data_IF_663303384577
#
_entry.id   IF_663303384577
#
_cell.length_a   1.000
_cell.length_b   1.000
_cell.length_c   1.000
_cell.angle_alpha   90.00
_cell.angle_beta   90.00
_cell.angle_gamma   90.00
#
_symmetry.space_group_name_H-M   'P 1'
#
loop_
_entity.id
_entity.type
_entity.pdbx_description
1 polymer ?
#
# COMPACT_ATOMS: atom_id res chain seq x y z
N UNK A 1 19.94 -31.76 -21.87
CA UNK A 1 20.93 -30.83 -22.11
C UNK A 1 20.68 -29.50 -21.46
N UNK A 2 21.30 -28.63 -20.74
CA UNK A 2 21.96 -27.76 -20.08
C UNK A 2 20.89 -26.16 -21.46
N UNK A 3 19.98 -25.56 -21.17
CA UNK A 3 19.43 -25.06 -21.96
C UNK A 3 19.57 -23.35 -21.46
N UNK A 4 19.76 -23.06 -21.90
CA UNK A 4 19.82 -20.75 -21.32
C UNK A 4 18.47 -20.60 -21.32
N UNK A 5 18.15 -19.97 -20.18
CA UNK A 5 16.66 -19.95 -19.62
C UNK A 5 16.34 -18.54 -19.96
N UNK A 6 16.90 -17.75 -20.48
CA UNK A 6 16.31 -16.15 -21.07
C UNK A 6 16.18 -15.28 -19.75
N UNK A 7 16.95 -15.40 -18.57
CA UNK A 7 17.19 -15.06 -17.52
C UNK A 7 17.79 -13.32 -17.36
N UNK A 8 19.02 -13.45 -18.08
CA UNK A 8 20.14 -12.01 -18.37
C UNK A 8 20.27 -12.36 -19.47
N UNK A 9 20.28 -11.42 -20.16
CA UNK A 9 20.94 -11.17 -21.42
C UNK A 9 22.31 -10.84 -21.88
N UNK A 10 22.93 -12.09 -22.53
CA UNK A 10 23.95 -12.60 -22.50
C UNK A 10 25.05 -11.53 -22.77
N UNK A 11 24.58 -11.17 -24.07
CA UNK A 11 25.48 -10.60 -25.23
C UNK A 11 24.42 -9.13 -25.27
N UNK A 12 24.52 -8.15 -24.89
CA UNK A 12 23.62 -6.71 -25.19
C UNK A 12 24.32 -5.94 -26.09
N UNK A 13 23.08 -5.40 -26.67
CA UNK A 13 23.48 -4.46 -28.10
C UNK A 13 23.33 -3.06 -27.50
N UNK A 14 23.89 -2.13 -28.22
CA UNK A 14 23.70 -0.97 -28.34
C UNK A 14 23.71 0.07 -29.74
N UNK A 15 22.61 1.14 -29.48
CA UNK A 15 22.37 1.65 -31.03
C UNK A 15 21.99 3.07 -30.26
N UNK A 16 21.62 4.36 -30.92
CA UNK A 16 21.32 5.26 -30.73
C UNK A 16 20.11 5.52 -29.79
N UNK A 17 20.12 6.66 -28.66
CA UNK A 17 18.81 6.38 -27.81
C UNK A 17 17.74 6.53 -28.56
N UNK A 18 16.55 5.69 -28.39
CA UNK A 18 15.05 5.53 -28.99
C UNK A 18 14.83 7.13 -28.25
N UNK A 19 13.94 8.16 -29.22
CA UNK A 19 13.52 9.50 -28.72
C UNK A 19 11.94 8.91 -28.40
N UNK A 20 11.13 8.12 -28.40
CA UNK A 20 10.20 7.22 -28.65
C UNK A 20 9.14 7.86 -29.59
N UNK A 21 7.88 7.20 -29.98
CA UNK A 21 7.04 7.54 -31.16
C UNK A 21 6.82 9.29 -31.12
N UNK A 22 6.95 10.03 -32.47
CA UNK A 22 6.27 11.52 -32.59
C UNK A 22 4.65 11.44 -32.07
N UNK A 23 4.29 12.86 -31.43
CA UNK A 23 3.41 13.26 -30.38
C UNK A 23 3.06 14.27 -30.94
N UNK A 24 1.69 14.06 -31.69
CA UNK A 24 1.29 15.64 -32.48
C UNK A 24 0.24 16.35 -31.24
N UNK A 25 0.77 17.59 -31.43
CA UNK A 25 -0.13 18.36 -30.48
C UNK A 25 -0.08 17.90 -28.81
N UNK A 26 1.06 17.96 -28.49
CA UNK A 26 1.40 17.70 -26.73
C UNK A 26 1.74 18.81 -25.97
N UNK A 27 1.28 18.97 -25.15
CA UNK A 27 0.88 20.65 -24.04
C UNK A 27 2.43 20.15 -23.47
N UNK A 28 3.47 19.42 -23.43
CA UNK A 28 4.25 19.00 -22.63
C UNK A 28 5.80 18.38 -23.94
N UNK A 29 6.91 18.09 -23.34
CA UNK A 29 7.78 17.60 -24.03
C UNK A 29 8.60 16.56 -23.63
N UNK A 30 9.21 15.66 -24.42
CA UNK A 30 10.32 14.69 -23.51
C UNK A 30 11.76 15.87 -23.26
N UNK A 31 11.92 14.92 -22.32
CA UNK A 31 13.24 15.63 -21.69
C UNK A 31 14.41 14.83 -21.47
N UNK A 32 15.62 14.74 -21.48
CA UNK A 32 16.81 14.15 -21.58
C UNK A 32 17.06 13.70 -22.89
N UNK A 33 18.46 13.26 -23.02
CA UNK A 33 19.26 12.76 -24.64
C UNK A 33 18.53 11.07 -24.75
N UNK A 34 18.76 10.63 -22.96
CA UNK A 34 18.79 9.19 -23.38
C UNK A 34 19.88 9.20 -22.44
N UNK A 35 20.06 8.07 -22.14
CA UNK A 35 21.46 7.00 -21.45
C UNK A 35 21.16 5.73 -21.25
N UNK A 36 22.62 5.11 -21.07
CA UNK A 36 22.39 3.45 -20.74
C UNK A 36 23.40 3.05 -19.69
N UNK A 37 22.10 1.72 -19.05
CA UNK A 37 22.97 1.61 -18.22
C UNK A 37 23.03 0.02 -18.60
N UNK A 38 24.49 -0.76 -18.29
CA UNK A 38 25.00 -1.99 -18.13
C UNK A 38 23.88 -2.84 -17.44
N UNK A 39 24.26 -2.47 -15.81
CA UNK A 39 23.69 -3.56 -15.22
C UNK A 39 21.91 -3.84 -15.58
N UNK A 40 21.13 -2.47 -15.71
CA UNK A 40 19.69 -2.51 -16.36
C UNK A 40 19.55 -3.50 -17.39
N UNK A 41 20.51 -3.35 -18.29
CA UNK A 41 20.70 -4.25 -19.33
C UNK A 41 20.81 -5.55 -19.56
N UNK A 42 21.12 -6.01 -17.93
CA UNK A 42 21.03 -7.72 -18.33
C UNK A 42 19.84 -7.94 -17.46
N UNK A 43 18.93 -7.05 -17.28
CA UNK A 43 17.43 -7.52 -16.82
C UNK A 43 16.22 -7.48 -17.89
N UNK A 44 16.65 -5.71 -18.61
CA UNK A 44 15.79 -6.08 -19.66
C UNK A 44 16.16 -4.73 -20.60
N UNK A 45 15.42 -3.67 -20.85
CA UNK A 45 16.05 -2.45 -21.58
C UNK A 45 16.74 -1.90 -21.04
N UNK A 46 18.46 -1.54 -21.76
CA UNK A 46 19.44 -0.63 -20.84
C UNK A 46 19.21 0.86 -20.56
N UNK A 47 18.01 1.28 -22.05
CA UNK A 47 17.87 3.00 -21.80
C UNK A 47 17.46 3.29 -20.57
N UNK A 48 17.88 4.38 -20.38
CA UNK A 48 17.09 4.96 -19.80
C UNK A 48 16.74 6.78 -19.80
N UNK A 49 15.43 7.22 -19.76
CA UNK A 49 14.84 8.40 -20.47
C UNK A 49 14.97 8.35 -22.26
N UNK A 50 14.29 9.61 -22.72
CA UNK A 50 14.30 10.52 -21.83
C UNK A 50 12.44 10.45 -21.50
N UNK A 51 11.99 11.30 -20.95
CA UNK A 51 11.25 11.62 -20.02
C UNK A 51 10.14 12.43 -20.61
N UNK A 52 8.31 12.35 -20.52
CA UNK A 52 7.50 13.40 -21.28
C UNK A 52 7.32 14.03 -19.46
N UNK A 53 7.42 15.34 -19.79
CA UNK A 53 7.31 16.29 -18.46
C UNK A 53 5.94 16.97 -19.44
N UNK A 54 4.37 17.32 -19.07
CA UNK A 54 3.73 18.10 -19.38
C UNK A 54 2.87 18.98 -18.46
N UNK A 55 2.06 19.83 -18.09
CA UNK A 55 1.30 20.45 -17.17
C UNK A 55 0.77 19.52 -16.16
N UNK A 56 0.19 18.63 -16.28
CA UNK A 56 -0.43 17.00 -15.29
C UNK A 56 1.11 16.67 -14.78
N UNK A 57 1.49 15.97 -15.49
CA UNK A 57 3.45 15.61 -14.92
C UNK A 57 3.83 16.88 -13.45
N UNK A 58 3.73 18.05 -14.22
CA UNK A 58 4.44 19.05 -13.24
C UNK A 58 4.16 19.04 -12.03
N UNK A 59 2.80 19.86 -12.49
CA UNK A 59 2.13 19.97 -11.15
C UNK A 59 1.74 18.33 -10.19
N UNK A 60 1.70 17.28 -10.92
CA UNK A 60 1.83 15.92 -10.18
C UNK A 60 2.48 16.21 -9.17
N UNK A 61 3.96 16.42 -9.60
CA UNK A 61 5.25 16.31 -8.69
C UNK A 61 5.04 17.81 -7.66
N UNK A 62 4.81 18.52 -8.13
CA UNK A 62 4.94 19.85 -7.26
C UNK A 62 3.73 19.58 -6.28
N UNK A 63 2.64 18.72 -6.05
CA UNK A 63 1.73 18.48 -4.98
C UNK A 63 2.53 17.62 -4.13
N UNK A 64 2.95 16.27 -4.94
CA UNK A 64 3.46 15.49 -4.15
C UNK A 64 5.15 15.43 -3.63
N UNK A 65 5.91 16.55 -4.11
CA UNK A 65 6.94 17.51 -3.30
C UNK A 65 6.19 17.86 -2.05
N UNK A 66 5.21 18.92 -2.20
CA UNK A 66 4.49 19.53 -0.81
C UNK A 66 3.94 18.61 -0.23
N UNK A 67 3.74 17.36 0.07
CA UNK A 67 3.03 16.40 0.75
C UNK A 67 4.19 15.40 1.68
N UNK A 68 5.26 15.49 0.59
CA UNK A 68 6.45 14.74 1.34
C UNK A 68 7.06 15.42 1.95
N UNK A 69 7.34 16.79 2.09
CA UNK A 69 7.71 18.01 2.69
C UNK A 69 6.75 17.62 4.28
N UNK A 70 5.67 18.29 4.11
CA UNK A 70 4.97 18.11 5.35
C UNK A 70 5.00 17.05 6.24
N UNK A 71 5.03 15.75 5.49
CA UNK A 71 5.38 14.78 6.45
C UNK A 71 6.48 14.71 7.08
N UNK A 72 7.69 15.08 6.00
CA UNK A 72 9.26 14.95 6.91
C UNK A 72 9.57 15.86 7.22
N UNK A 73 9.41 16.83 7.16
CA UNK A 73 9.16 18.30 8.43
C UNK A 73 8.52 18.10 9.57
N UNK A 74 7.14 17.22 9.46
CA UNK A 74 6.52 16.84 10.88
C UNK A 74 7.45 15.50 11.60
N UNK A 75 8.20 14.77 11.00
CA UNK A 75 8.77 13.56 11.85
C UNK A 75 9.99 14.21 12.04
N UNK A 76 10.65 15.23 11.07
CA UNK A 76 11.87 15.29 11.80
C UNK A 76 11.43 16.43 12.95
N UNK A 77 10.62 17.16 12.93
CA UNK A 77 10.12 17.75 14.65
C UNK A 77 10.37 16.84 15.31
N UNK A 78 9.51 16.02 15.62
CA UNK A 78 9.57 14.96 16.58
C UNK A 78 11.19 14.46 17.22
N UNK A 79 11.99 14.33 16.14
CA UNK A 79 12.88 14.09 16.99
C UNK A 79 13.84 15.57 17.14
N UNK A 80 13.48 16.80 17.58
CA UNK A 80 13.89 17.75 18.11
C UNK A 80 14.69 18.19 16.70
N UNK A 81 14.68 18.11 15.51
CA UNK A 81 15.20 18.25 14.47
C UNK A 81 17.06 17.67 14.37
N UNK A 82 16.84 16.67 14.79
CA UNK A 82 18.86 15.92 15.08
C UNK A 82 18.74 15.29 14.11
N UNK A 83 19.42 14.97 12.97
CA UNK A 83 19.12 13.85 11.56
C UNK A 83 19.57 12.87 11.95
N UNK A 84 20.61 12.52 13.04
CA UNK A 84 20.82 10.83 13.43
C UNK A 84 19.50 10.69 14.09
N UNK A 85 18.69 11.05 14.80
CA UNK A 85 17.68 10.81 15.50
C UNK A 85 16.33 10.31 14.22
N UNK A 86 16.33 11.52 12.87
CA UNK A 86 15.73 10.90 12.39
C UNK A 86 15.96 9.62 11.60
N UNK A 87 17.04 9.94 11.28
CA UNK A 87 17.37 8.17 10.75
C UNK A 87 17.27 7.36 11.37
N UNK A 88 17.64 7.09 13.07
CA UNK A 88 17.72 6.09 13.64
C UNK A 88 15.70 5.70 13.51
N UNK A 89 15.32 6.59 13.62
CA UNK A 89 13.55 6.30 14.14
C UNK A 89 12.77 5.98 13.16
N UNK A 90 13.38 6.71 11.97
CA UNK A 90 12.55 6.93 10.48
C UNK A 90 11.05 5.84 10.37
N UNK A 91 11.71 4.34 11.23
CA UNK A 91 10.36 3.49 11.09
C UNK A 91 9.42 3.61 11.46
N UNK A 92 9.51 4.53 13.10
CA UNK A 92 8.63 4.50 13.85
C UNK A 92 7.47 6.10 13.49
N UNK A 93 8.26 7.01 13.47
CA UNK A 93 8.18 8.47 12.64
C UNK A 93 6.64 8.33 12.34
N UNK A 94 5.79 9.22 12.49
CA UNK A 94 4.07 9.20 12.15
C UNK A 94 3.76 10.67 12.09
N UNK A 95 2.96 11.11 10.78
CA UNK A 95 1.86 12.42 10.89
C UNK A 95 0.51 11.77 11.15
N UNK A 96 0.71 11.82 12.33
CA UNK A 96 -1.01 11.36 12.67
C UNK A 96 -2.14 12.06 11.97
N UNK A 97 -3.18 11.40 12.36
CA UNK A 97 -4.72 12.38 11.72
C UNK A 97 -5.14 12.42 12.83
N UNK A 98 -6.18 13.94 12.85
CA UNK A 98 -6.97 14.31 13.93
C UNK A 98 -7.38 13.57 14.83
N UNK A 99 -7.39 13.76 16.25
CA UNK A 99 -8.05 13.18 17.19
C UNK A 99 -9.86 12.90 17.00
N UNK A 100 -10.19 12.20 17.48
CA UNK A 100 -12.03 12.07 17.72
C UNK A 100 -12.34 13.58 18.19
N UNK A 101 -12.00 14.41 19.12
CA UNK A 101 -12.38 15.62 19.24
C UNK A 101 -13.06 16.00 18.80
N UNK A 102 -12.19 16.58 17.31
CA UNK A 102 -12.53 17.22 16.07
C UNK A 102 -13.96 17.03 15.36
N UNK A 103 -13.89 15.36 15.36
CA UNK A 103 -15.02 15.32 14.40
C UNK A 103 -14.50 15.27 12.51
N UNK A 104 -15.34 15.92 12.19
CA UNK A 104 -14.51 16.62 10.97
C UNK A 104 -14.17 18.02 10.43
N UNK A 105 -14.45 18.53 11.90
CA UNK A 105 -14.26 19.95 11.50
C UNK A 105 -12.69 19.82 11.38
N UNK A 106 -12.31 21.09 10.83
CA UNK A 106 -10.72 21.45 10.31
C UNK A 106 -9.84 22.10 11.72
N UNK A 107 -8.76 20.92 12.46
CA UNK A 107 -8.18 20.85 13.36
C UNK A 107 -7.20 22.27 13.80
N UNK A 108 -6.86 22.76 14.37
CA UNK A 108 -5.35 23.19 14.89
C UNK A 108 -3.89 22.58 14.25
N UNK A 109 -2.83 22.99 13.62
CA UNK A 109 -1.78 22.20 12.67
C UNK A 109 -1.37 21.41 13.41
N UNK A 110 -1.18 22.12 14.54
CA UNK A 110 -0.22 21.26 15.78
C UNK A 110 -1.22 19.67 16.14
N UNK A 111 -2.50 19.91 16.04
CA UNK A 111 -3.26 18.64 16.33
C UNK A 111 -3.86 18.25 15.02
N UNK A 112 -2.98 17.88 14.18
CA UNK A 112 -3.86 17.02 12.69
C UNK A 112 -3.75 17.70 11.48
N UNK A 113 -3.68 19.23 11.79
CA UNK A 113 -4.08 19.87 10.48
C UNK A 113 -3.23 19.94 9.39
N UNK A 114 -1.81 19.48 9.90
CA UNK A 114 -0.56 19.31 8.95
C UNK A 114 -0.73 17.97 8.09
N UNK A 115 -1.65 16.87 8.90
CA UNK A 115 -2.24 15.73 8.49
C UNK A 115 -3.12 15.97 7.10
N UNK A 116 -4.18 16.79 7.29
CA UNK A 116 -5.08 17.70 6.51
C UNK A 116 -4.40 17.94 5.25
N UNK A 117 -3.79 19.16 5.24
CA UNK A 117 -3.04 19.41 4.06
C UNK A 117 -2.07 18.11 3.51
N UNK A 118 -1.43 17.44 4.14
CA UNK A 118 -0.13 16.07 3.77
C UNK A 118 -1.73 15.53 2.74
N UNK A 119 -2.70 15.10 3.47
CA UNK A 119 -3.56 14.05 2.48
C UNK A 119 -4.34 14.56 1.56
N UNK A 120 -4.29 16.21 0.71
CA UNK A 120 -4.80 17.46 0.33
C UNK A 120 -4.22 17.35 -1.00
N UNK A 121 -2.86 17.28 -0.67
CA UNK A 121 -1.81 17.46 -1.42
C UNK A 121 -1.18 16.14 -2.42
N UNK A 122 -1.08 15.11 -1.45
CA UNK A 122 -0.97 13.61 -2.00
C UNK A 122 -2.17 13.17 -2.68
N UNK A 123 -3.59 14.00 -2.71
CA UNK A 123 -4.38 13.43 -3.44
C UNK A 123 -4.65 14.09 -4.38
N UNK A 124 -4.37 14.92 -4.75
CA UNK A 124 -4.22 16.01 -5.95
C UNK A 124 -3.01 15.64 -7.03
N UNK A 125 -1.54 15.20 -6.11
CA UNK A 125 -0.86 14.43 -6.89
C UNK A 125 -1.18 13.04 -7.88
N UNK A 126 -1.81 12.60 -7.08
CA UNK A 126 -2.32 10.69 -7.44
C UNK A 126 -3.36 11.08 -8.40
N UNK A 127 -3.81 12.08 -8.53
CA UNK A 127 -5.26 12.81 -9.61
C UNK A 127 -4.71 13.09 -10.69
N UNK A 128 -3.62 14.33 -10.35
CA UNK A 128 -3.05 14.70 -11.65
C UNK A 128 -1.78 13.06 -12.17
N UNK A 129 -1.34 12.28 -11.43
CA UNK A 129 -0.91 11.55 -12.07
C UNK A 129 -1.41 10.66 -12.97
N UNK A 130 -3.03 10.47 -12.49
CA UNK A 130 -3.67 9.77 -13.24
C UNK A 130 -4.04 10.25 -14.43
N UNK A 131 -4.37 11.78 -14.63
CA UNK A 131 -5.02 12.69 -15.76
C UNK A 131 -3.35 12.39 -16.76
N UNK A 132 -2.25 12.46 -16.11
CA UNK A 132 -0.89 12.57 -17.38
C UNK A 132 -0.61 10.79 -17.48
N UNK A 133 -1.66 9.82 -16.86
CA UNK A 133 -1.56 8.34 -17.37
C UNK A 133 -2.58 8.11 -18.17
N UNK A 134 -3.61 8.36 -18.15
CA UNK A 134 -5.00 8.55 -19.41
C UNK A 134 -4.57 9.43 -20.29
N UNK A 135 -3.97 10.92 -20.20
CA UNK A 135 -3.75 11.37 -21.68
C UNK A 135 -2.35 11.13 -22.32
N UNK A 136 -1.05 10.30 -21.45
CA UNK A 136 -0.27 9.81 -22.44
C UNK A 136 -0.85 8.44 -23.37
N UNK A 137 -1.69 7.77 -22.86
CA UNK A 137 -2.07 6.72 -23.45
C UNK A 137 -2.92 7.46 -24.80
N UNK A 138 -3.80 8.71 -24.40
CA UNK A 138 -4.93 9.13 -25.54
C UNK A 138 -3.62 9.57 -26.61
N UNK A 139 -2.69 10.18 -26.48
CA UNK A 139 -1.25 10.96 -27.31
C UNK A 139 -0.62 10.01 -28.13
N UNK A 140 -0.79 8.67 -27.45
CA UNK A 140 -0.61 7.50 -28.61
C UNK A 140 -1.33 6.84 -29.06
N UNK A 141 -2.34 7.12 -29.41
CA UNK A 141 -3.31 5.74 -29.85
C UNK A 141 -3.40 5.17 -29.20
N UNK A 142 -3.69 4.90 -27.80
CA UNK A 142 -3.59 3.22 -26.74
C UNK A 142 -5.04 2.81 -26.42
N UNK A 143 -5.35 1.94 -26.13
CA UNK A 143 -6.40 2.09 -25.38
C UNK A 143 -5.82 2.50 -23.61
N UNK A 144 -6.86 2.89 -23.12
CA UNK A 144 -6.78 3.42 -21.66
C UNK A 144 -6.68 2.66 -20.18
N UNK A 145 -6.40 1.49 -20.42
CA UNK A 145 -6.05 -0.16 -19.93
C UNK A 145 -5.68 0.44 -17.91
N UNK A 146 -4.85 0.76 -18.42
CA UNK A 146 -4.07 1.45 -17.68
C UNK A 146 -4.25 2.29 -16.66
N UNK A 147 -5.21 3.63 -17.48
CA UNK A 147 -5.46 4.47 -16.59
C UNK A 147 -7.05 3.79 -15.41
N UNK A 148 -7.60 2.88 -16.27
CA UNK A 148 -8.53 2.48 -15.28
C UNK A 148 -7.95 1.39 -14.35
N UNK A 149 -6.89 0.53 -14.79
CA UNK A 149 -6.59 -0.09 -13.67
C UNK A 149 -6.25 0.37 -12.07
N UNK A 150 -5.02 2.07 -12.64
CA UNK A 150 -4.82 3.37 -11.52
C UNK A 150 -5.94 3.53 -10.84
N UNK A 151 -7.09 3.62 -11.96
CA UNK A 151 -7.95 4.44 -11.38
C UNK A 151 -9.00 3.66 -10.12
N UNK A 152 -9.08 1.74 -9.85
CA UNK A 152 -9.24 0.88 -8.95
C UNK A 152 -8.51 1.95 -8.00
N UNK A 153 -7.32 1.19 -7.95
CA UNK A 153 -6.21 1.68 -6.87
C UNK A 153 -6.46 3.13 -5.82
N UNK A 154 -6.68 4.01 -6.82
CA UNK A 154 -6.85 5.55 -6.44
C UNK A 154 -8.55 5.15 -5.27
N UNK A 155 -9.78 4.46 -6.19
CA UNK A 155 -10.89 4.12 -5.53
C UNK A 155 -10.40 3.52 -4.21
N UNK A 156 -9.52 2.28 -3.97
CA UNK A 156 -9.17 2.04 -2.66
C UNK A 156 -8.59 2.71 -1.53
N UNK A 157 -7.56 3.96 -2.49
CA UNK A 157 -7.02 4.66 -1.38
C UNK A 157 -7.56 5.86 -0.62
N UNK A 158 -8.81 6.26 -1.59
CA UNK A 158 -10.13 7.29 -1.37
C UNK A 158 -11.13 6.89 -0.56
N UNK A 159 -11.32 5.12 -0.60
CA UNK A 159 -11.91 4.78 0.46
C UNK A 159 -11.42 4.62 1.73
N UNK A 160 -10.12 4.90 2.00
CA UNK A 160 -9.54 5.40 3.38
C UNK A 160 -9.84 6.70 3.95
N UNK A 161 -10.06 7.47 3.24
CA UNK A 161 -11.08 8.74 3.11
C UNK A 161 -12.64 9.52 3.62
N UNK A 162 -13.21 8.24 2.55
CA UNK A 162 -14.61 8.14 2.56
C UNK A 162 -15.05 7.88 3.45
N UNK A 163 -14.32 6.49 4.21
CA UNK A 163 -14.98 5.77 5.43
C UNK A 163 -14.72 6.61 6.33
N UNK A 164 -13.63 7.58 6.32
CA UNK A 164 -14.03 8.47 8.08
C UNK A 164 -14.98 9.55 8.06
N UNK A 165 -15.51 10.22 6.47
CA UNK A 165 -16.07 10.69 6.39
C UNK A 165 -17.42 10.53 6.73
N UNK A 166 -17.52 9.54 6.35
CA UNK A 166 -19.25 8.45 6.15
C UNK A 166 -19.20 8.04 7.86
N UNK A 167 -18.45 7.64 8.63
CA UNK A 167 -18.02 7.30 9.74
C UNK A 167 -18.75 8.88 10.78
N UNK A 168 -18.04 9.81 10.53
CA UNK A 168 -17.73 10.89 11.00
C UNK A 168 -16.84 11.55 12.01
N UNK A 169 -15.60 10.92 11.56
CA UNK A 169 -14.44 11.28 12.80
C UNK A 169 -13.15 11.44 11.72
N UNK A 170 -12.07 12.01 11.20
CA UNK A 170 -11.01 11.98 10.78
C UNK A 170 -9.73 11.45 11.91
N UNK A 171 -10.26 10.62 12.98
CA UNK A 171 -9.33 9.64 13.56
C UNK A 171 -9.21 8.40 13.02
N UNK A 172 -10.40 7.95 12.26
CA UNK A 172 -10.34 7.02 11.69
C UNK A 172 -9.43 6.36 10.10
N UNK A 173 -9.11 7.89 9.96
CA UNK A 173 -7.90 7.77 9.05
C UNK A 173 -6.46 7.58 8.94
N UNK A 174 -6.10 7.04 8.05
CA UNK A 174 -4.64 5.99 8.57
C UNK A 174 -3.32 7.24 8.14
N UNK A 175 -2.54 6.66 9.30
CA UNK A 175 -1.65 7.55 9.44
C UNK A 175 -0.50 7.32 8.13
N UNK A 176 0.35 8.48 7.94
CA UNK A 176 1.52 8.75 7.07
C UNK A 176 2.79 7.96 8.21
N UNK A 177 3.54 7.02 7.98
CA UNK A 177 4.12 6.55 9.02
C UNK A 177 4.40 5.31 8.42
N UNK A 178 5.95 4.45 8.73
CA UNK A 178 5.89 3.19 8.74
C UNK A 178 5.06 2.36 9.18
N UNK A 179 5.83 1.95 10.39
CA UNK A 179 4.77 1.33 11.24
C UNK A 179 3.81 1.81 11.65
N UNK A 180 3.19 2.98 11.79
CA UNK A 180 2.03 3.72 12.06
C UNK A 180 0.95 3.27 11.23
N UNK A 181 1.09 2.90 10.08
CA UNK A 181 0.36 2.51 9.10
C UNK A 181 0.27 1.21 9.10
N UNK A 182 0.97 0.01 9.53
CA UNK A 182 0.98 -1.45 9.89
C UNK A 182 -0.38 -1.35 11.13
N UNK A 183 0.15 -0.21 12.27
CA UNK A 183 -0.49 -0.35 13.59
C UNK A 183 -2.37 -0.38 13.46
N UNK A 184 -2.36 0.94 12.08
CA UNK A 184 -3.67 1.14 11.94
C UNK A 184 -4.23 -0.22 11.22
N UNK A 185 -3.37 -0.83 10.38
CA UNK A 185 -4.19 -1.81 9.60
C UNK A 185 -4.81 -3.07 10.66
N UNK A 186 -3.81 -3.21 11.60
CA UNK A 186 -4.33 -4.18 12.95
C UNK A 186 -5.07 -3.73 13.58
N UNK A 187 -5.27 -2.44 14.24
CA UNK A 187 -6.50 -1.51 14.76
C UNK A 187 -7.37 -1.63 14.17
N UNK A 188 -7.59 -1.58 12.84
CA UNK A 188 -9.14 -1.04 12.20
C UNK A 188 -9.49 -2.38 12.08
N UNK A 189 -8.97 -3.91 11.94
CA UNK A 189 -9.07 -5.37 12.29
C UNK A 189 -10.35 -5.29 13.69
N UNK A 190 -9.42 -5.04 14.69
CA UNK A 190 -9.79 -5.17 15.70
C UNK A 190 -10.87 -4.68 16.38
N UNK A 191 -11.12 -3.34 15.83
CA UNK A 191 -12.20 -2.05 15.99
C UNK A 191 -13.32 -2.65 15.51
N UNK A 192 -13.23 -3.48 14.68
CA UNK A 192 -14.56 -3.95 13.32
C UNK A 192 -14.44 -5.25 13.11
N UNK A 193 -14.37 -6.09 14.40
CA UNK A 193 -14.44 -7.42 15.14
C UNK A 193 -13.94 -8.28 13.45
N UNK A 194 -12.64 -7.91 13.68
CA UNK A 194 -11.84 -9.32 13.03
C UNK A 194 -12.19 -9.04 11.00
N UNK A 195 -11.36 -8.34 10.13
CA UNK A 195 -11.37 -8.42 8.95
C UNK A 195 -11.55 -9.91 8.01
N UNK A 196 -11.07 -10.79 8.91
CA UNK A 196 -11.14 -12.14 8.25
C UNK A 196 -12.43 -12.36 7.74
N UNK A 197 -13.37 -12.14 8.51
CA UNK A 197 -14.71 -11.85 7.68
C UNK A 197 -15.51 -11.24 7.14
N UNK A 198 -14.88 -10.06 7.22
CA UNK A 198 -15.32 -9.57 5.17
C UNK A 198 -15.16 -9.99 4.65
N UNK A 199 -16.18 -10.11 3.87
CA UNK A 199 -16.49 -11.32 2.21
C UNK A 199 -15.45 -10.45 1.40
N UNK A 200 -15.47 -9.36 1.40
CA UNK A 200 -15.01 -8.39 0.30
C UNK A 200 -13.32 -8.55 0.34
N UNK A 201 -12.97 -8.02 1.65
CA UNK A 201 -11.55 -8.38 2.28
C UNK A 201 -11.08 -9.61 1.61
N UNK A 202 -11.96 -10.97 1.83
CA UNK A 202 -11.68 -12.43 1.18
C UNK A 202 -11.60 -12.24 -0.34
N UNK A 203 -12.62 -11.52 -1.01
CA UNK A 203 -12.18 -11.24 -2.37
C UNK A 203 -10.84 -10.97 -3.05
N UNK A 204 -11.10 -9.79 -1.94
CA UNK A 204 -9.50 -9.10 -1.83
C UNK A 204 -8.31 -9.67 -1.75
N UNK A 205 -8.45 -10.81 -0.99
CA UNK A 205 -6.69 -11.37 -1.00
C UNK A 205 -6.92 -12.35 -2.40
N UNK A 206 -8.44 -13.04 -2.59
CA UNK A 206 -8.37 -13.88 -3.70
C UNK A 206 -7.94 -13.63 -5.17
N UNK A 207 -8.00 -11.89 -4.84
CA UNK A 207 -7.88 -11.68 -6.18
C UNK A 207 -6.36 -11.31 -5.82
N UNK A 208 -5.67 -10.85 -4.88
CA UNK A 208 -4.06 -10.48 -5.02
C UNK A 208 -3.31 -12.06 -4.95
N UNK A 209 -3.81 -13.22 -4.26
CA UNK A 209 -3.10 -14.57 -4.91
C UNK A 209 -3.35 -14.97 -5.47
N UNK A 210 -4.30 -14.57 -6.65
CA UNK A 210 -4.90 -15.14 -8.15
C UNK A 210 -4.09 -14.54 -8.56
N UNK A 211 -3.48 -12.61 -8.27
CA UNK A 211 -2.76 -12.29 -9.03
C UNK A 211 -1.23 -12.74 -9.27
N UNK A 212 -0.65 -13.10 -8.50
CA UNK A 212 0.81 -13.57 -8.13
C UNK A 212 0.68 -14.83 -9.33
N UNK A 213 -0.42 -15.86 -8.92
CA UNK A 213 0.19 -17.06 -9.36
C UNK A 213 -0.45 -16.94 -11.14
N UNK A 214 -1.37 -16.13 -11.38
CA UNK A 214 -1.14 -15.55 -13.06
C UNK A 214 -0.20 -15.22 -13.22
N UNK A 215 0.04 -14.07 -12.95
CA UNK A 215 1.32 -13.82 -13.51
C UNK A 215 2.58 -14.96 -13.26
N UNK A 216 3.10 -15.07 -12.06
CA UNK A 216 4.12 -16.64 -11.77
C UNK A 216 3.32 -17.55 -13.47
N UNK A 217 2.43 -18.01 -13.68
CA UNK A 217 2.11 -18.87 -14.72
C UNK A 217 2.60 -18.48 -16.04
N UNK A 218 1.69 -16.90 -16.36
CA UNK A 218 2.22 -16.16 -17.49
C UNK A 218 3.48 -16.36 -17.81
N UNK A 219 4.29 -15.76 -17.08
CA UNK A 219 5.89 -14.57 -16.88
C UNK A 219 6.46 -16.49 -17.29
N UNK A 220 6.12 -17.23 -16.67
CA UNK A 220 6.68 -18.82 -16.71
C UNK A 220 6.82 -19.55 -18.03
N UNK A 221 5.80 -18.95 -18.92
CA UNK A 221 4.98 -19.54 -19.67
C UNK A 221 5.54 -18.50 -20.82
N UNK A 222 5.40 -17.30 -21.16
CA UNK A 222 6.29 -16.19 -22.17
C UNK A 222 7.88 -16.82 -22.08
N UNK A 223 7.79 -17.25 -21.01
CA UNK A 223 9.80 -17.26 -20.79
C UNK A 223 10.31 -18.87 -21.20
N UNK A 224 9.14 -20.31 -20.68
CA UNK A 224 9.14 -21.12 -21.55
C UNK A 224 9.25 -21.24 -23.07
N UNK A 225 8.70 -20.36 -23.69
CA UNK A 225 8.19 -20.04 -25.31
C UNK A 225 9.09 -19.16 -26.18
N UNK A 226 9.64 -18.38 -25.57
CA UNK A 226 10.69 -17.43 -25.48
C UNK A 226 12.28 -17.52 -27.17
N UNK A 227 12.48 -19.05 -26.74
CA UNK A 227 13.05 -19.85 -28.40
C UNK A 227 12.01 -19.74 -29.34
N UNK A 228 11.14 -19.25 -28.94
CA UNK A 228 9.65 -19.49 -30.35
C UNK A 228 9.32 -17.75 -30.32
N UNK A 229 9.62 -16.91 -29.67
CA UNK A 229 9.57 -15.09 -29.86
C UNK A 229 8.08 -15.15 -28.86
N UNK A 230 7.92 -15.91 -27.81
CA UNK A 230 6.63 -15.64 -27.49
C UNK A 230 6.27 -14.52 -26.53
N UNK A 231 7.57 -13.73 -26.11
CA UNK A 231 7.68 -12.16 -25.86
C UNK A 231 7.41 -11.39 -26.52
N UNK A 232 7.04 -11.67 -28.34
CA UNK A 232 6.15 -10.63 -28.90
C UNK A 232 5.22 -10.90 -29.13
N UNK A 233 4.06 -10.85 -28.19
CA UNK A 233 2.54 -10.88 -27.81
C UNK A 233 2.05 -9.65 -28.66
N UNK A 234 2.03 -8.35 -29.18
CA UNK A 234 1.18 -8.20 -30.29
C UNK A 234 1.20 -8.93 -31.20
N UNK A 235 2.22 -9.37 -31.61
CA UNK A 235 2.14 -10.03 -33.50
C UNK A 235 1.84 -11.70 -33.05
N UNK A 236 2.14 -12.36 -31.84
CA UNK A 236 1.35 -13.47 -31.82
C UNK A 236 -0.28 -13.75 -31.65
N UNK A 237 -0.42 -12.37 -31.12
CA UNK A 237 -2.04 -11.81 -30.21
C UNK A 237 -2.92 -11.52 -32.50
N UNK A 238 -2.15 -11.22 -33.08
CA UNK A 238 -2.31 -10.59 -34.05
C UNK A 238 -2.72 -11.46 -35.10
N UNK A 239 -1.23 -12.62 -35.32
CA UNK A 239 -1.39 -13.99 -36.20
C UNK A 239 -0.67 -14.94 -35.61
N UNK A 240 -1.24 -15.52 -34.89
CA UNK A 240 -0.94 -16.64 -33.64
C UNK A 240 -0.08 -17.34 -34.63
N UNK A 241 1.26 -17.58 -34.32
CA UNK A 241 2.17 -18.34 -34.13
C UNK A 241 2.60 -19.70 -32.90
N UNK A 242 3.58 -20.73 -33.35
CA UNK A 242 3.86 -21.85 -32.77
C UNK A 242 3.94 -21.60 -30.80
N UNK A 243 4.64 -20.25 -30.98
CA UNK A 243 4.74 -19.74 -29.31
C UNK A 243 3.75 -19.97 -28.59
N UNK A 244 2.35 -18.97 -29.37
CA UNK A 244 1.06 -19.17 -28.69
C UNK A 244 0.17 -19.97 -28.47
N UNK A 245 0.47 -21.22 -29.55
CA UNK A 245 -0.55 -22.32 -29.48
C UNK A 245 0.65 -23.56 -28.78
N UNK A 246 1.56 -23.37 -28.26
CA UNK A 246 2.08 -24.33 -27.29
C UNK A 246 1.76 -23.85 -25.96
N UNK A 247 1.88 -22.32 -25.36
CA UNK A 247 1.43 -22.08 -24.46
C UNK A 247 0.00 -22.51 -24.46
N UNK A 248 -1.15 -22.12 -24.83
CA UNK A 248 -2.18 -22.61 -25.06
C UNK A 248 -2.78 -24.22 -24.86
N UNK A 249 -1.96 -25.08 -25.83
CA UNK A 249 -1.73 -26.34 -25.38
C UNK A 249 -1.56 -27.02 -24.26
N UNK A 250 -0.42 -26.28 -23.68
CA UNK A 250 0.78 -26.92 -22.29
C UNK A 250 -0.92 -26.87 -21.25
N UNK A 251 -1.28 -25.42 -21.13
CA UNK A 251 -2.34 -25.12 -20.16
C UNK A 251 -3.70 -26.09 -20.14
N UNK A 252 -3.98 -26.34 -21.75
CA UNK A 252 -5.31 -26.76 -22.12
C UNK A 252 -5.01 -28.41 -21.43
N UNK A 253 -4.15 -29.02 -21.82
CA UNK A 253 -3.17 -30.64 -21.18
C UNK A 253 -3.13 -30.54 -19.85
N UNK A 254 -2.76 -29.62 -18.97
CA UNK A 254 -3.01 -29.10 -17.47
C UNK A 254 -3.88 -29.52 -16.70
N UNK A 255 -4.71 -28.20 -17.08
CA UNK A 255 -6.12 -28.04 -16.65
C UNK A 255 -7.73 -28.19 -17.06
N UNK A 256 -7.51 -28.41 -18.12
CA UNK A 256 -8.64 -28.98 -19.23
C UNK A 256 -8.99 -27.78 -20.40
N UNK A 257 -8.61 -26.46 -19.91
CA UNK A 257 -8.88 -25.19 -20.60
C UNK A 257 -7.69 -24.83 -20.59
N UNK A 258 -8.21 -23.61 -21.96
CA UNK A 258 -6.57 -22.72 -21.91
C UNK A 258 -7.36 -21.25 -22.30
N UNK A 259 -6.43 -20.24 -22.11
CA UNK A 259 -6.54 -18.76 -22.59
C UNK A 259 -5.76 -18.07 -23.86
N UNK A 260 -6.24 -17.27 -24.47
CA UNK A 260 -5.27 -17.08 -25.83
C UNK A 260 -4.26 -16.52 -25.39
N UNK A 261 -3.26 -15.78 -26.13
CA UNK A 261 -2.50 -14.60 -25.98
C UNK A 261 -2.90 -12.83 -25.64
N UNK A 262 -4.09 -13.07 -26.10
CA UNK A 262 -4.49 -12.03 -25.86
C UNK A 262 -5.52 -11.58 -24.37
N UNK A 263 -6.62 -13.09 -24.42
CA UNK A 263 -7.28 -12.98 -23.39
C UNK A 263 -6.57 -13.59 -21.72
N UNK A 264 -5.42 -14.07 -21.91
CA UNK A 264 -4.50 -14.29 -20.73
C UNK A 264 -4.28 -12.74 -19.82
N UNK A 265 -4.07 -11.79 -20.96
CA UNK A 265 -3.68 -10.24 -20.37
C UNK A 265 -4.96 -9.51 -19.53
N UNK A 266 -6.35 -10.13 -20.21
CA UNK A 266 -7.52 -9.26 -19.70
C UNK A 266 -7.69 -10.48 -18.56
N UNK A 267 -7.63 -11.63 -18.09
CA UNK A 267 -7.59 -11.81 -16.72
C UNK A 267 -6.67 -11.30 -15.96
N UNK A 268 -4.92 -11.14 -16.23
CA UNK A 268 -4.50 -10.68 -15.27
C UNK A 268 -4.89 -9.18 -15.40
N UNK A 269 -5.36 -8.46 -15.60
CA UNK A 269 -6.05 -6.93 -15.77
C UNK A 269 -7.02 -6.90 -14.86
N UNK A 270 -7.73 -8.31 -15.05
CA UNK A 270 -9.12 -7.91 -14.50
C UNK A 270 -8.74 -8.60 -12.89
N UNK A 271 -8.32 -9.31 -12.50
CA UNK A 271 -7.19 -9.87 -11.18
C UNK A 271 -6.69 -8.89 -10.69
N UNK A 272 -5.78 -8.21 -10.99
CA UNK A 272 -5.22 -6.97 -10.78
C UNK A 272 -6.25 -5.73 -10.25
N UNK A 273 -6.93 -5.66 -10.78
CA UNK A 273 -8.30 -4.68 -10.73
C UNK A 273 -9.05 -4.56 -9.65
N UNK A 274 -9.53 -6.10 -9.47
CA UNK A 274 -10.38 -6.51 -8.34
C UNK A 274 -10.05 -6.97 -7.04
N UNK A 275 -8.54 -6.68 -6.89
CA UNK A 275 -8.02 -6.36 -5.90
C UNK A 275 -8.38 -5.42 -5.30
N UNK A 276 -8.00 -4.18 -5.70
CA UNK A 276 -8.14 -2.93 -5.07
C UNK A 276 -9.65 -2.34 -5.01
N UNK A 277 -10.43 -2.98 -6.19
CA UNK A 277 -11.80 -2.75 -6.21
C UNK A 277 -12.33 -3.44 -5.13
N UNK A 278 -12.69 -4.32 -4.70
CA UNK A 278 -13.53 -5.29 -3.48
C UNK A 278 -12.91 -4.65 -2.38
N UNK A 279 -11.46 -4.33 -2.31
CA UNK A 279 -11.01 -3.75 -0.89
C UNK A 279 -11.56 -2.98 -0.91
N UNK A 280 -11.62 -1.55 -1.80
CA UNK A 280 -12.04 -0.26 -1.18
C UNK A 280 -13.50 -0.73 -0.95
N UNK A 281 -14.58 -1.21 -1.53
CA UNK A 281 -16.12 -1.88 -1.03
C UNK A 281 -15.61 -2.21 0.39
N UNK A 282 -14.67 -3.22 0.74
CA UNK A 282 -14.84 -3.83 2.14
C UNK A 282 -14.31 -2.55 3.14
N UNK A 283 -13.43 -1.82 3.08
CA UNK A 283 -13.72 -0.47 3.45
C UNK A 283 -14.80 0.23 3.97
N UNK A 284 -15.06 0.75 2.71
CA UNK A 284 -16.52 1.41 2.80
C UNK A 284 -18.03 1.12 3.32
N UNK A 285 -17.42 0.04 3.82
CA UNK A 285 -18.81 -0.78 4.24
C UNK A 285 -19.14 -1.15 5.95
N UNK A 286 -17.19 -1.07 6.32
CA UNK A 286 -16.64 -0.55 7.59
C UNK A 286 -16.65 0.18 8.26
N UNK A 287 -17.79 0.05 9.14
CA UNK A 287 -18.25 0.89 10.42
C UNK A 287 -19.28 2.07 10.01
N UNK A 288 -19.91 2.11 8.78
CA UNK A 288 -21.23 2.40 7.65
C UNK A 288 -22.37 1.35 7.87
N UNK A 289 -21.58 0.43 7.51
CA UNK A 289 -23.10 -0.91 7.37
C UNK A 289 -22.93 -1.64 8.32
N UNK A 290 -21.61 -2.04 8.50
CA UNK A 290 -21.18 -3.16 9.60
C UNK A 290 -20.10 -2.66 10.79
N UNK A 291 -20.28 -2.82 12.02
CA UNK A 291 -19.87 -2.64 12.88
C UNK A 291 -18.85 -3.65 13.21
N UNK A 292 -19.46 -4.37 13.29
CA UNK A 292 -18.50 -6.33 13.68
C UNK A 292 -18.34 -6.84 12.32
N UNK A 293 -17.83 -7.70 12.03
CA UNK A 293 -17.64 -8.45 10.94
C UNK A 293 -17.72 -10.22 11.37
N UNK A 294 -17.38 -10.70 12.21
CA UNK A 294 -17.35 -11.92 13.02
C UNK A 294 -18.95 -11.78 13.44
N UNK A 295 -19.36 -11.12 14.13
CA UNK A 295 -20.88 -11.12 14.28
C UNK A 295 -22.28 -11.09 13.01
N UNK A 296 -21.39 -10.64 12.07
CA UNK A 296 -22.48 -10.51 10.96
C UNK A 296 -21.89 -11.98 10.27
N UNK A 297 -20.54 -12.36 10.02
CA UNK A 297 -20.78 -13.65 9.95
C UNK A 297 -21.91 -15.23 10.87
N UNK A 298 -21.45 -14.46 12.11
CA UNK A 298 -22.45 -15.65 13.03
C UNK A 298 -24.07 -15.64 12.27
N UNK A 299 -24.43 -14.10 12.12
CA UNK A 299 -25.95 -14.09 11.60
C UNK A 299 -25.89 -14.44 10.17
N UNK A 300 -25.32 -14.35 9.60
CA UNK A 300 -25.29 -15.35 8.18
C UNK A 300 -25.08 -16.53 8.38
N UNK A 301 -24.26 -16.76 9.09
CA UNK A 301 -24.75 -18.94 9.41
C UNK A 301 -23.18 -19.05 8.80
N UNK A 302 -21.86 -18.23 8.36
CA UNK A 302 -20.70 -18.51 7.54
C UNK A 302 -19.80 -18.78 8.82
N UNK A 303 -19.73 -18.35 10.01
CA UNK A 303 -19.06 -18.74 11.15
C UNK A 303 -18.52 -19.83 11.34
N UNK A 304 -17.28 -20.91 11.28
CA UNK A 304 -17.37 -22.05 11.85
C UNK A 304 -17.71 -22.14 13.75
N UNK A 305 -17.66 -23.15 14.12
CA UNK A 305 -18.01 -23.23 15.36
C UNK A 305 -17.03 -24.33 15.68
N UNK A 306 -16.21 -23.86 16.94
CA UNK A 306 -15.49 -25.35 17.36
C UNK A 306 -16.11 -25.70 18.97
N UNK A 307 -15.99 -27.12 19.33
CA UNK A 307 -16.27 -27.26 20.49
C UNK A 307 -15.01 -26.90 21.04
N UNK A 308 -15.39 -26.12 22.40
CA UNK A 308 -14.71 -25.80 23.57
C UNK A 308 -13.75 -26.69 23.86
N UNK A 309 -12.45 -26.40 23.89
CA UNK A 309 -11.48 -27.54 24.18
C UNK A 309 -11.30 -27.59 25.35
N UNK A 310 -11.41 -26.11 26.14
CA UNK A 310 -11.27 -25.93 27.87
C UNK A 310 -12.75 -25.63 28.30
N UNK A 311 -13.01 -26.43 29.20
CA UNK A 311 -13.97 -25.96 29.99
C UNK A 311 -13.26 -25.03 31.21
N UNK A 312 -13.81 -23.81 31.27
CA UNK A 312 -13.21 -22.63 32.08
C UNK A 312 -14.69 -23.56 33.55
N UNK A 313 -13.90 -23.07 34.66
CA UNK A 313 -14.87 -23.08 35.60
C UNK A 313 -14.87 -21.81 36.12
N UNK A 314 -16.00 -21.31 36.68
CA UNK A 314 -16.98 -20.25 36.47
C UNK A 314 -15.77 -19.29 37.11
N UNK A 315 -14.69 -19.17 38.33
CA UNK A 315 -13.85 -18.69 38.42
C UNK A 315 -12.47 -18.57 37.34
N UNK A 316 -12.33 -19.30 36.68
CA UNK A 316 -11.62 -19.11 35.63
C UNK A 316 -12.13 -18.27 34.17
N UNK A 317 -13.28 -18.50 34.52
CA UNK A 317 -13.90 -17.30 33.75
C UNK A 317 -14.04 -15.84 34.13
N UNK A 318 -14.19 -15.78 35.24
CA UNK A 318 -14.17 -14.52 35.53
C UNK A 318 -12.45 -13.98 35.81
N UNK A 319 -11.58 -14.93 35.56
CA UNK A 319 -10.54 -14.39 35.76
C UNK A 319 -10.09 -13.96 34.41
N UNK A 320 -10.37 -14.61 33.07
CA UNK A 320 -10.03 -14.31 31.65
C UNK A 320 -10.95 -13.32 30.95
N UNK A 321 -12.28 -13.21 32.18
CA UNK A 321 -12.89 -11.85 31.54
C UNK A 321 -12.35 -10.87 31.77
N UNK A 322 -10.93 -10.46 32.24
CA UNK A 322 -9.63 -9.62 32.13
C UNK A 322 -9.90 -8.62 32.87
N UNK A 323 -8.95 -7.95 33.69
CA UNK A 323 -8.87 -6.54 34.46
C UNK A 323 -8.85 -5.63 32.82
N UNK A 324 -9.17 -5.69 31.59
CA UNK A 324 -9.21 -5.42 30.59
C UNK A 324 -10.47 -5.81 28.99
N UNK A 325 -11.09 -6.31 29.90
CA UNK A 325 -12.51 -6.60 28.98
C UNK A 325 -13.53 -5.98 29.32
N UNK A 326 -13.44 -4.54 29.81
CA UNK A 326 -14.19 -3.55 29.72
C UNK A 326 -13.85 -2.47 28.78
N UNK A 327 -15.41 -2.30 28.08
CA UNK A 327 -15.22 -0.83 27.05
C UNK A 327 -14.56 0.27 27.73
N UNK A 328 -13.26 0.00 26.97
CA UNK A 328 -12.30 1.56 27.81
C UNK A 328 -13.42 2.69 27.48
N UNK A 329 -14.07 3.37 28.74
CA UNK A 329 -14.92 4.18 28.50
C UNK A 329 -13.81 5.38 27.68
N UNK A 330 -12.69 5.56 28.77
CA UNK A 330 -11.60 6.39 27.50
C UNK A 330 -10.69 5.53 26.22
N UNK A 331 -10.89 4.99 25.58
CA UNK A 331 -9.97 4.51 24.50
C UNK A 331 -8.97 5.11 23.58
N UNK A 332 -7.99 5.43 24.76
CA UNK A 332 -7.00 6.54 23.77
C UNK A 332 -5.87 6.08 25.51
N UNK A 333 -5.12 5.81 25.33
CA UNK A 333 -3.72 6.44 26.58
C UNK A 333 -3.75 7.93 26.52
N UNK A 334 -4.42 8.36 27.47
CA UNK A 334 -4.21 10.25 27.77
C UNK A 334 -2.81 10.16 28.28
N UNK A 335 -1.87 11.08 27.28
CA UNK A 335 -0.50 11.49 27.77
C UNK A 335 -0.52 11.99 29.51
N UNK A 336 -0.53 11.67 30.42
CA UNK A 336 -0.11 12.20 31.81
C UNK A 336 1.22 13.19 32.11
N UNK A 337 1.10 14.29 31.30
CA UNK A 337 1.92 15.18 31.79
C UNK A 337 2.94 14.66 33.16
N UNK A 338 4.29 14.54 32.95
CA UNK A 338 4.94 14.23 33.95
C UNK A 338 4.44 15.40 35.14
N UNK A 339 4.33 15.67 36.20
CA UNK A 339 4.19 16.47 37.60
C UNK A 339 5.52 17.19 37.44
N UNK A 340 5.80 18.37 37.54
CA UNK A 340 7.44 19.19 37.45
C UNK A 340 7.91 18.58 38.84
N UNK A 341 9.02 18.01 39.02
CA UNK A 341 9.92 17.56 40.37
C UNK A 341 10.06 18.53 40.80
N UNK A 342 9.17 18.30 42.41
CA UNK A 342 9.57 19.16 43.41
C UNK A 342 10.76 19.46 43.61
N UNK A 343 11.25 20.55 44.42
CA UNK A 343 12.78 20.98 44.85
C UNK A 343 13.24 20.05 45.40
N UNK A 344 14.46 19.19 45.04
CA UNK A 344 15.19 18.97 46.39
C UNK A 344 15.52 19.48 47.68
N UNK A 345 14.93 18.47 48.60
CA UNK A 345 14.91 19.91 49.82
C UNK A 345 16.49 19.15 50.27
N UNK A 346 16.93 20.26 50.56
CA UNK A 346 18.74 20.34 50.77
C UNK A 346 18.48 20.00 52.51
N UNK A 347 17.77 19.60 53.34
CA UNK A 347 18.40 19.97 54.90
C UNK A 347 18.37 18.77 55.56
N UNK A 348 18.75 17.53 54.94
CA UNK A 348 19.16 16.18 56.42
C UNK A 348 20.05 15.65 55.62
N UNK A 349 21.20 16.17 56.57
CA UNK A 349 22.05 15.61 57.52
C UNK A 349 23.42 14.47 56.85
N UNK A 350 24.71 14.38 56.84
CA UNK A 350 25.44 13.63 56.53
C UNK A 350 25.73 12.67 57.08
N UNK A 351 26.40 11.44 56.56
CA UNK A 351 26.31 10.00 57.00
C UNK A 351 27.56 9.92 58.43
N UNK A 352 26.79 9.08 59.14
CA UNK A 352 27.64 8.45 60.97
C UNK A 352 28.68 7.81 60.15
N UNK A 353 30.03 8.12 60.85
CA UNK A 353 31.12 7.34 60.92
C UNK A 353 31.16 6.39 62.01
N UNK A 354 31.39 4.94 61.27
CA UNK A 354 31.25 4.20 62.37
C UNK A 354 32.99 3.76 62.81
N UNK A 355 32.73 3.23 64.78
CA UNK A 355 34.04 3.78 65.35
C UNK A 355 34.96 2.15 65.21
N UNK A 356 36.09 2.83 65.16
CA UNK A 356 37.54 1.49 65.25
C UNK A 356 37.54 0.85 66.72
N UNK A 357 37.83 -0.34 66.29
CA UNK A 357 38.75 -1.04 67.31
C UNK A 357 38.24 -2.81 67.26
N UNK A 358 39.36 -3.72 66.88
CA UNK A 358 40.71 -3.99 67.70
C UNK A 358 40.95 -5.37 68.37
N UNK A 359 41.08 -6.43 67.12
CA UNK A 359 42.31 -6.86 67.71
C UNK A 359 42.69 -7.84 66.42
#
# INVERSE_FOLDING_TARGET
MLEYQNLFTRVQIRHAPDPGLPIEQSLGRRYGEGTFSYWMGKLGDAQIGPIYLGPWGVLSLMFGFVAIEVIGLNFFKQVGWSPIEFVRQLPWLALEPPSPEYGLHIPPLAKGGWYLIAGFFLTMSILLWWVRTYTRARALGMGTHLAWAFGSAIFLYLSFFFQPLLVGSWSEMVPFGIFAHLDWTSAFSIRYGNLYYNPFHALSIAFLYGSAVLFAMHGATILAVSRLGGEREIEQITDRGTAAERSAIFWRWTMGWNATMESIHRWAWWFAVLVTFTGGIGILLTGTVVDNWYLWAVKHGVAPQYPAQNVLTPEQLEKLRGQYAGRLQNGFPTYTVPAPTAPVDTTTSAPAVPPTGGN
#
